data_IF_630812516385
#
_entry.id   IF_630812516385
#
_cell.length_a   1.000
_cell.length_b   1.000
_cell.length_c   1.000
_cell.angle_alpha   90.00
_cell.angle_beta   90.00
_cell.angle_gamma   90.00
#
_symmetry.space_group_name_H-M   'P 1'
#
loop_
_entity.id
_entity.type
_entity.pdbx_description
1 polymer ?
#
# COMPACT_ATOMS: atom_id res chain seq x y z
N UNK A 1 -25.18 7.68 3.41
CA UNK A 1 -24.64 7.64 2.15
C UNK A 1 -25.86 7.30 0.80
N UNK A 2 -25.79 8.29 0.07
CA UNK A 2 -27.22 8.62 -0.58
C UNK A 2 -27.04 7.16 -1.73
N UNK A 3 -28.14 6.66 -2.00
CA UNK A 3 -27.94 5.47 -3.21
C UNK A 3 -27.39 5.98 -4.83
N UNK A 4 -26.20 4.85 -5.13
CA UNK A 4 -26.12 5.55 -5.88
C UNK A 4 -27.20 5.37 -7.38
N UNK A 5 -26.85 6.22 -8.36
CA UNK A 5 -27.57 6.18 -9.74
C UNK A 5 -27.25 5.40 -10.88
N UNK A 6 -28.21 5.23 -11.66
CA UNK A 6 -27.64 4.38 -12.94
C UNK A 6 -26.24 5.28 -13.68
N UNK A 7 -26.45 6.13 -13.84
CA UNK A 7 -25.47 7.61 -13.98
C UNK A 7 -24.24 7.12 -13.07
N UNK A 8 -24.15 7.10 -12.04
CA UNK A 8 -23.10 7.27 -10.87
C UNK A 8 -22.31 5.81 -11.10
N UNK A 9 -23.45 4.65 -11.40
CA UNK A 9 -22.35 2.92 -11.72
C UNK A 9 -21.88 3.25 -12.43
N UNK A 10 -22.31 3.65 -14.04
CA UNK A 10 -21.79 3.90 -15.36
C UNK A 10 -20.42 4.77 -14.95
N UNK A 11 -20.22 5.86 -14.59
CA UNK A 11 -19.13 6.77 -14.31
C UNK A 11 -18.13 5.85 -13.36
N UNK A 12 -18.55 5.29 -12.34
CA UNK A 12 -17.59 4.58 -11.49
C UNK A 12 -17.21 3.60 -12.21
N UNK A 13 -17.50 3.03 -13.18
CA UNK A 13 -16.77 1.42 -13.99
C UNK A 13 -15.93 2.29 -15.20
N UNK A 14 -16.17 3.70 -15.66
CA UNK A 14 -15.55 3.78 -16.76
C UNK A 14 -14.31 4.72 -16.07
N UNK A 15 -14.42 5.10 -15.03
CA UNK A 15 -12.90 5.47 -14.30
C UNK A 15 -12.52 4.25 -13.68
N UNK A 16 -12.69 3.09 -13.24
CA UNK A 16 -12.69 1.84 -12.31
C UNK A 16 -11.60 1.28 -14.01
N UNK A 17 -11.78 1.78 -15.13
CA UNK A 17 -11.30 0.91 -16.60
C UNK A 17 -9.98 1.53 -16.20
N UNK A 18 -9.08 2.72 -16.22
CA UNK A 18 -8.06 4.06 -16.17
C UNK A 18 -7.02 3.06 -15.16
N UNK A 19 -7.64 2.28 -13.80
CA UNK A 19 -6.64 1.61 -12.55
C UNK A 19 -5.97 0.36 -13.50
N UNK A 20 -4.64 0.74 -13.41
CA UNK A 20 -4.21 -0.52 -13.85
C UNK A 20 -4.06 -1.59 -12.97
N UNK A 21 -4.14 -2.86 -13.45
CA UNK A 21 -3.81 -4.32 -12.59
C UNK A 21 -2.76 -3.99 -11.37
N UNK A 22 -1.76 -3.37 -11.52
CA UNK A 22 -0.58 -3.69 -11.12
C UNK A 22 0.25 -1.82 -10.99
N UNK A 23 0.62 -1.24 -10.03
CA UNK A 23 1.56 -0.17 -10.06
C UNK A 23 2.62 -0.29 -9.62
N UNK A 24 3.76 0.27 -10.28
CA UNK A 24 5.30 0.02 -9.71
C UNK A 24 5.79 1.68 -8.73
N UNK A 25 6.15 0.91 -7.92
CA UNK A 25 6.67 2.18 -6.80
C UNK A 25 8.44 1.75 -6.81
N UNK A 26 8.70 3.24 -6.36
CA UNK A 26 10.64 2.82 -5.59
C UNK A 26 10.12 3.75 -4.18
N UNK A 27 10.09 3.15 -3.36
CA UNK A 27 10.22 3.56 -1.84
C UNK A 27 11.67 3.94 -1.63
N UNK A 28 12.15 4.40 -0.42
CA UNK A 28 13.39 5.43 0.18
C UNK A 28 12.93 5.35 1.29
N UNK A 29 14.06 4.68 2.03
CA UNK A 29 13.92 5.80 4.04
C UNK A 29 14.67 6.93 3.61
N UNK A 30 14.05 7.48 4.00
CA UNK A 30 14.39 9.60 4.27
C UNK A 30 15.38 9.24 5.94
N UNK A 31 16.69 10.37 5.97
CA UNK A 31 17.46 10.23 6.59
C UNK A 31 17.20 9.97 7.94
N UNK A 32 15.97 11.11 8.40
CA UNK A 32 15.19 11.59 9.16
C UNK A 32 14.55 10.83 9.77
N UNK A 33 14.34 9.46 9.15
CA UNK A 33 13.87 8.26 9.34
C UNK A 33 12.16 7.93 8.98
N UNK A 34 11.26 8.59 8.12
CA UNK A 34 10.29 8.35 7.31
C UNK A 34 10.54 7.32 6.05
N UNK A 35 9.57 7.46 5.43
CA UNK A 35 9.52 7.21 3.85
C UNK A 35 9.41 7.97 2.49
N UNK A 36 9.71 8.03 1.85
CA UNK A 36 9.54 8.66 0.20
C UNK A 36 9.39 7.71 -0.78
N UNK A 37 8.27 7.77 -1.85
CA UNK A 37 7.69 6.76 -2.71
C UNK A 37 7.83 7.86 -3.92
N UNK A 38 8.11 7.35 -5.10
CA UNK A 38 8.06 7.60 -6.41
C UNK A 38 6.80 6.72 -7.19
N UNK A 39 6.12 7.26 -7.74
CA UNK A 39 5.30 6.13 -8.07
C UNK A 39 5.53 6.08 -9.45
N UNK A 40 6.74 4.63 -10.39
CA UNK A 40 6.66 4.95 -11.62
C UNK A 40 5.87 4.44 -12.61
N UNK A 41 4.85 3.91 -12.12
CA UNK A 41 3.72 3.71 -13.24
C UNK A 41 2.99 5.36 -13.78
N UNK A 42 3.18 6.53 -12.96
CA UNK A 42 2.56 7.07 -12.92
C UNK A 42 4.07 8.78 -12.80
N UNK A 43 4.23 8.78 -13.67
CA UNK A 43 5.96 9.75 -13.99
C UNK A 43 4.60 11.08 -13.27
N UNK A 44 5.75 11.75 -12.23
CA UNK A 44 5.20 13.66 -11.11
C UNK A 44 4.72 12.55 -10.38
N UNK A 45 4.29 11.17 -9.65
CA UNK A 45 3.47 11.22 -8.67
C UNK A 45 4.38 10.62 -7.50
N UNK A 46 4.68 11.74 -6.28
CA UNK A 46 5.48 11.22 -5.40
C UNK A 46 5.09 11.54 -4.04
N UNK A 47 5.24 10.84 -2.98
CA UNK A 47 4.93 11.13 -1.43
C UNK A 47 5.35 10.68 -0.85
N UNK A 48 5.83 11.16 0.54
CA UNK A 48 6.14 10.68 2.07
C UNK A 48 5.12 10.55 2.91
N UNK A 49 5.61 9.65 3.83
CA UNK A 49 4.81 9.14 5.26
C UNK A 49 6.08 8.82 6.35
N UNK A 50 5.21 8.92 7.40
CA UNK A 50 6.45 8.80 8.62
C UNK A 50 6.34 7.00 8.69
N UNK A 51 5.42 6.34 8.54
CA UNK A 51 5.51 5.07 7.99
C UNK A 51 5.01 4.23 6.96
N UNK A 52 5.24 2.64 6.86
CA UNK A 52 5.21 2.12 5.31
C UNK A 52 3.56 1.92 5.45
N UNK A 53 2.90 1.87 6.24
CA UNK A 53 1.25 2.08 6.31
C UNK A 53 0.86 2.87 5.77
N UNK A 54 1.27 4.22 6.47
CA UNK A 54 0.84 4.89 5.94
C UNK A 54 1.17 5.79 4.24
N UNK A 55 2.75 5.39 4.15
CA UNK A 55 2.97 5.69 2.57
C UNK A 55 2.22 5.35 1.69
N UNK A 56 1.32 3.42 1.97
CA UNK A 56 0.83 3.04 0.96
C UNK A 56 -0.27 4.15 0.84
N UNK A 57 -1.36 4.40 1.96
CA UNK A 57 -2.35 5.13 2.06
C UNK A 57 -1.87 6.19 0.89
N UNK A 58 -1.35 7.25 1.08
CA UNK A 58 -0.67 8.47 0.40
C UNK A 58 -0.49 8.02 -0.98
N UNK A 59 0.19 6.91 -1.03
CA UNK A 59 0.36 5.93 -2.73
C UNK A 59 -1.50 6.25 -3.09
N UNK A 60 -2.41 5.46 -2.75
CA UNK A 60 -3.01 4.84 -3.20
C UNK A 60 -4.32 7.09 -3.51
N UNK A 61 -4.10 7.52 -2.46
CA UNK A 61 -4.47 8.85 -2.13
C UNK A 61 -4.06 9.68 -3.59
N UNK A 62 -2.86 9.59 -3.86
CA UNK A 62 -1.92 10.45 -5.02
C UNK A 62 -2.27 10.14 -6.21
N UNK A 63 -2.70 8.28 -6.50
CA UNK A 63 -2.85 7.89 -7.54
C UNK A 63 -4.47 8.32 -8.01
N UNK A 64 -5.44 8.38 -6.93
CA UNK A 64 -6.92 8.86 -7.03
C UNK A 64 -6.68 10.12 -7.61
N UNK A 65 -6.39 11.22 -7.09
CA UNK A 65 -6.03 12.34 -7.68
C UNK A 65 -5.10 12.44 -8.61
N UNK A 66 -4.27 11.69 -9.45
CA UNK A 66 -3.53 11.59 -10.46
C UNK A 66 -4.56 11.25 -11.72
N UNK A 67 -5.98 10.59 -11.40
CA UNK A 67 -6.93 10.32 -12.33
C UNK A 67 -8.22 11.52 -11.79
N UNK A 68 -8.13 12.12 -11.14
CA UNK A 68 -8.63 13.66 -10.93
C UNK A 68 -10.31 12.55 -10.68
N UNK A 69 -10.14 11.48 -9.71
CA UNK A 69 -11.28 10.99 -9.10
C UNK A 69 -12.15 11.69 -8.23
N UNK A 70 -13.65 12.37 -7.83
CA UNK A 70 -14.41 12.48 -7.53
C UNK A 70 -14.39 12.26 -6.35
N UNK A 71 -14.62 13.36 -5.05
CA UNK A 71 -14.71 12.48 -3.65
C UNK A 71 -15.57 11.64 -3.32
N UNK A 72 -16.87 11.80 -3.89
CA UNK A 72 -18.18 10.85 -4.17
C UNK A 72 -17.57 9.44 -4.51
N UNK A 73 -16.53 9.14 -5.17
CA UNK A 73 -16.70 8.20 -6.07
C UNK A 73 -15.24 7.57 -5.04
N UNK A 74 -14.32 8.07 -4.21
CA UNK A 74 -13.09 7.75 -4.05
C UNK A 74 -13.25 6.39 -2.81
N UNK A 75 -14.41 5.75 -2.14
CA UNK A 75 -14.82 4.74 -1.59
C UNK A 75 -15.24 3.31 -2.99
N UNK A 76 -15.52 3.65 -3.74
CA UNK A 76 -15.83 2.61 -5.18
C UNK A 76 -14.66 2.52 -5.80
N UNK A 77 -13.45 3.37 -5.92
CA UNK A 77 -12.31 2.99 -6.26
C UNK A 77 -11.09 1.52 -5.99
N UNK A 78 -10.59 0.97 -6.82
CA UNK A 78 -9.49 -0.15 -6.64
C UNK A 78 -8.75 0.36 -5.43
N UNK A 79 -7.90 -0.26 -4.61
CA UNK A 79 -6.47 0.23 -3.91
C UNK A 79 -5.74 -0.64 -4.12
N UNK A 80 -4.21 -0.14 -3.89
CA UNK A 80 -3.41 -1.13 -4.20
C UNK A 80 -2.74 -1.16 -2.63
N UNK A 81 -2.34 -2.43 -2.33
CA UNK A 81 -1.48 -3.09 -1.85
C UNK A 81 -0.56 -3.81 -1.60
N UNK A 82 1.05 -3.77 -1.25
CA UNK A 82 1.62 -4.21 -1.25
C UNK A 82 2.09 -5.49 -1.25
N UNK A 83 2.71 -6.09 -2.11
CA UNK A 83 2.97 -7.59 -1.42
C UNK A 83 3.44 -7.78 0.06
N UNK A 84 2.99 -8.91 0.69
CA UNK A 84 3.17 -9.02 2.05
C UNK A 84 4.96 -9.13 2.27
N UNK A 85 6.14 -9.93 1.16
CA UNK A 85 7.35 -9.70 1.68
C UNK A 85 7.76 -8.21 1.60
N UNK A 86 7.35 -7.51 0.74
CA UNK A 86 7.32 -5.82 0.87
C UNK A 86 7.43 -5.26 2.30
N UNK A 87 5.37 -5.52 2.43
CA UNK A 87 5.18 -4.84 3.72
C UNK A 87 5.67 -5.28 5.49
N UNK A 88 6.46 -6.84 4.82
CA UNK A 88 7.29 -6.83 6.10
C UNK A 88 8.93 -6.78 6.36
N UNK A 89 9.26 -6.60 5.23
CA UNK A 89 10.52 -5.53 5.06
C UNK A 89 10.78 -4.33 5.69
N UNK A 90 9.59 -3.76 5.34
CA UNK A 90 9.43 -2.78 6.02
C UNK A 90 8.79 -2.06 7.12
N UNK A 91 8.67 -3.04 7.52
CA UNK A 91 7.74 -3.30 8.89
C UNK A 91 6.05 -2.52 9.35
N UNK A 92 5.63 -2.70 8.12
CA UNK A 92 3.70 -2.61 8.25
C UNK A 92 3.32 -3.62 8.80
N UNK A 93 4.04 -4.73 8.71
CA UNK A 93 3.52 -6.34 9.18
C UNK A 93 4.59 -6.56 10.30
N UNK A 94 4.33 -7.03 11.35
CA UNK A 94 5.16 -8.01 12.13
C UNK A 94 5.46 -8.99 11.03
N UNK A 95 7.33 -9.37 10.85
CA UNK A 95 7.03 -10.31 10.61
C UNK A 95 7.29 -11.41 11.78
N UNK A 96 6.46 -12.79 11.34
CA UNK A 96 6.44 -13.63 12.80
C UNK A 96 7.98 -14.28 12.51
N UNK A 97 8.69 -13.65 12.98
CA UNK A 97 9.98 -14.32 14.03
C UNK A 97 9.12 -15.94 14.48
N UNK A 98 8.78 -16.78 14.67
CA UNK A 98 8.88 -18.05 15.20
C UNK A 98 9.91 -17.97 16.43
N UNK A 99 9.38 -17.24 17.62
CA UNK A 99 9.48 -17.16 18.95
C UNK A 99 9.61 -18.99 19.35
N UNK A 100 10.58 -19.68 19.45
CA UNK A 100 11.04 -20.54 18.99
C UNK A 100 11.58 -21.25 20.16
N UNK A 101 10.83 -21.17 21.80
CA UNK A 101 11.11 -21.62 23.25
C UNK A 101 11.81 -23.09 23.30
N UNK A 102 13.25 -22.95 22.88
CA UNK A 102 13.96 -24.57 23.23
C UNK A 102 14.62 -24.84 24.30
N UNK A 103 14.95 -25.75 25.47
CA UNK A 103 15.73 -26.01 26.02
C UNK A 103 16.86 -27.06 25.83
N UNK A 104 18.22 -26.65 26.05
CA UNK A 104 19.06 -27.36 25.62
C UNK A 104 19.17 -28.17 27.06
N UNK A 105 19.29 -29.65 26.65
CA UNK A 105 19.64 -30.74 27.77
C UNK A 105 21.15 -31.22 27.75
N UNK A 106 21.63 -31.67 28.77
CA UNK A 106 23.20 -31.68 28.74
C UNK A 106 23.65 -33.22 28.16
N UNK A 107 24.20 -33.69 27.56
CA UNK A 107 24.87 -34.73 26.62
C UNK A 107 25.28 -35.40 27.42
N UNK A 108 24.93 -36.55 28.15
CA UNK A 108 25.17 -37.64 28.78
C UNK A 108 26.75 -38.06 28.18
N UNK A 109 27.66 -38.48 28.89
CA UNK A 109 28.59 -38.89 28.56
C UNK A 109 28.60 -40.70 28.04
N UNK A 110 29.26 -41.16 27.43
CA UNK A 110 28.65 -42.41 27.14
C UNK A 110 29.55 -43.43 28.20
#
# INVERSE_FOLDING_TARGET
MGQLTVKDKKEIYRLRAFFPGNVGMRVRRSKDGGFSAAVTTFPGVFTEADTFSELIGMVNDAVMTYFEVPRRYVSFMPSYIPPLRAAQAFGAFPMFEKEKNFRLERASPS
#
